data_IF_106195062680
#
_entry.id   IF_106195062680
#
_cell.length_a   1.000
_cell.length_b   1.000
_cell.length_c   1.000
_cell.angle_alpha   90.00
_cell.angle_beta   90.00
_cell.angle_gamma   90.00
#
_symmetry.space_group_name_H-M   'P 1'
#
loop_
_entity.id
_entity.type
_entity.pdbx_description
1 polymer ?
#
# COMPACT_ATOMS: atom_id res chain seq x y z
N UNK A 1 5.99 -7.11 18.65
CA UNK A 1 4.62 -7.94 18.25
C UNK A 1 4.00 -7.15 17.65
N UNK A 2 3.27 -6.76 16.32
CA UNK A 2 1.98 -5.76 16.18
C UNK A 2 1.07 -5.22 16.59
N UNK A 3 0.61 -4.50 16.64
CA UNK A 3 -0.30 -3.84 17.43
C UNK A 3 -1.97 -4.52 16.99
N UNK A 4 -2.89 -4.60 17.47
CA UNK A 4 -4.08 -4.72 16.92
C UNK A 4 -4.66 -3.35 15.20
N UNK A 5 -3.83 -2.26 15.61
CA UNK A 5 -3.98 -1.16 14.93
C UNK A 5 -2.92 -1.47 13.71
N UNK A 6 -2.14 -1.87 13.95
CA UNK A 6 -1.24 -1.98 12.49
C UNK A 6 -1.56 -3.98 12.17
N UNK A 7 -2.11 -4.29 12.35
CA UNK A 7 -2.82 -5.88 12.20
C UNK A 7 -4.14 -5.58 10.69
N UNK A 8 -4.89 -4.55 11.50
CA UNK A 8 -6.11 -3.69 11.07
C UNK A 8 -5.66 -2.96 10.12
N UNK A 9 -4.75 -2.19 10.01
CA UNK A 9 -4.19 -1.37 8.31
C UNK A 9 -3.50 -2.20 7.81
N UNK A 10 -3.09 -3.08 7.89
CA UNK A 10 -2.50 -4.00 7.24
C UNK A 10 -3.59 -4.92 6.36
N UNK A 11 -4.52 -5.34 6.69
CA UNK A 11 -5.98 -6.28 6.20
C UNK A 11 -6.81 -5.25 5.44
N UNK A 12 -6.99 -3.62 5.92
CA UNK A 12 -7.52 -2.89 4.65
C UNK A 12 -6.83 -2.28 4.02
N UNK A 13 -5.45 -2.41 4.17
CA UNK A 13 -4.56 -2.12 2.56
C UNK A 13 -4.55 -3.26 1.72
N UNK A 14 -4.94 -4.51 2.10
CA UNK A 14 -5.08 -5.43 1.18
C UNK A 14 -5.93 -6.03 0.61
N UNK A 15 -7.20 -5.35 1.61
CA UNK A 15 -8.65 -5.38 0.85
C UNK A 15 -8.65 -3.92 -0.02
N UNK A 16 -8.53 -2.93 -0.12
CA UNK A 16 -8.38 -1.88 -0.62
C UNK A 16 -7.47 -2.37 -2.36
N UNK A 17 -6.60 -3.00 -1.99
CA UNK A 17 -5.61 -3.37 -3.58
C UNK A 17 -6.08 -4.88 -4.20
N UNK A 18 -6.74 -5.59 -3.35
CA UNK A 18 -7.91 -6.86 -4.19
C UNK A 18 -9.22 -6.24 -4.63
N UNK A 19 -9.39 -5.04 -3.88
CA UNK A 19 -11.20 -5.19 -4.36
C UNK A 19 -10.50 -4.00 -5.79
N UNK A 20 -9.44 -3.44 -5.94
CA UNK A 20 -8.90 -2.81 -6.77
C UNK A 20 -8.62 -4.20 -7.95
N UNK A 21 -7.63 -5.03 -7.94
CA UNK A 21 -7.44 -6.04 -8.53
C UNK A 21 -9.20 -6.93 -9.37
N UNK A 22 -10.28 -7.12 -8.29
CA UNK A 22 -10.99 -7.47 -8.48
C UNK A 22 -11.92 -6.84 -9.86
N UNK A 23 -11.62 -4.99 -9.78
CA UNK A 23 -12.25 -4.28 -10.73
C UNK A 23 -11.56 -4.01 -11.54
N UNK A 24 -10.42 -5.04 -11.75
CA UNK A 24 -9.83 -5.33 -13.25
C UNK A 24 -8.88 -3.77 -12.92
N UNK A 25 -8.83 -3.19 -12.55
CA UNK A 25 -7.56 -2.06 -12.49
C UNK A 25 -6.07 -2.36 -12.36
N UNK A 26 -5.41 -1.94 -13.27
CA UNK A 26 -3.78 -2.32 -13.53
C UNK A 26 -2.89 -2.21 -11.98
N UNK A 27 -3.13 -2.84 -10.99
CA UNK A 27 -2.42 -3.02 -9.76
C UNK A 27 -0.58 -2.63 -10.13
N UNK A 28 -0.36 -2.82 -11.22
CA UNK A 28 0.93 -1.98 -11.27
C UNK A 28 1.21 -0.39 -11.19
N UNK A 29 -0.13 -0.30 -12.15
CA UNK A 29 -0.07 1.33 -12.30
C UNK A 29 -0.47 2.16 -10.50
N UNK A 30 -1.31 0.88 -9.96
CA UNK A 30 -1.66 1.66 -8.70
C UNK A 30 -0.36 1.89 -7.66
N UNK A 31 0.23 0.95 -7.95
CA UNK A 31 1.40 0.55 -6.73
C UNK A 31 2.32 1.64 -6.97
N UNK A 32 2.63 2.05 -8.57
CA UNK A 32 3.70 3.14 -8.86
C UNK A 32 2.93 4.29 -8.71
N UNK A 33 1.32 4.48 -8.82
CA UNK A 33 1.04 5.84 -8.45
C UNK A 33 1.01 6.02 -6.73
N UNK A 34 1.24 4.95 -5.78
CA UNK A 34 1.16 5.31 -4.59
C UNK A 34 2.59 5.35 -3.69
N UNK A 35 3.59 5.00 -4.74
CA UNK A 35 5.09 4.95 -4.65
C UNK A 35 5.33 6.87 -4.79
N UNK A 36 4.93 7.39 -5.76
CA UNK A 36 4.92 9.04 -5.76
C UNK A 36 4.47 9.70 -4.98
N UNK A 37 3.10 9.04 -4.27
CA UNK A 37 2.17 9.86 -3.32
C UNK A 37 3.30 9.96 -1.96
N UNK A 38 4.22 8.76 -1.74
CA UNK A 38 4.43 8.58 -0.50
C UNK A 38 6.04 9.37 -0.14
N UNK A 39 6.55 8.88 -1.56
CA UNK A 39 8.39 9.03 -1.85
C UNK A 39 8.29 11.09 -2.38
N UNK A 40 7.47 11.13 -3.53
CA UNK A 40 7.41 12.51 -3.31
C UNK A 40 6.80 13.21 -2.54
N UNK A 41 7.07 14.46 -2.38
CA UNK A 41 6.49 15.96 -1.68
C UNK A 41 5.05 16.22 -1.89
N UNK A 42 4.15 15.02 -2.00
CA UNK A 42 2.76 14.70 -2.68
C UNK A 42 2.24 15.66 -1.00
N UNK A 43 0.74 16.34 -1.68
CA UNK A 43 -0.09 16.49 -0.87
C UNK A 43 -0.30 15.04 0.09
N UNK A 44 -0.43 14.52 -0.03
CA UNK A 44 -0.92 12.55 0.51
C UNK A 44 -0.05 12.47 0.74
N UNK A 45 1.12 13.16 1.19
CA UNK A 45 2.44 12.60 2.24
C UNK A 45 2.10 13.13 3.45
N UNK A 46 1.48 12.49 4.79
CA UNK A 46 1.78 12.77 5.64
C UNK A 46 2.44 12.29 7.03
N UNK A 47 3.68 11.51 6.21
CA UNK A 47 5.08 11.07 7.22
C UNK A 47 5.45 11.87 6.79
N UNK A 48 7.05 11.82 7.97
CA UNK A 48 8.46 12.36 7.15
C UNK A 48 9.06 11.15 7.07
N UNK A 49 10.58 11.20 6.70
CA UNK A 49 11.41 10.10 6.84
C UNK A 49 11.75 9.54 7.98
N UNK A 50 12.06 8.26 8.42
CA UNK A 50 12.48 7.30 7.36
C UNK A 50 11.13 6.40 7.35
N UNK A 51 10.39 6.79 8.11
CA UNK A 51 8.35 6.65 8.20
C UNK A 51 8.00 6.60 6.16
N UNK A 52 8.38 6.91 5.46
CA UNK A 52 7.83 7.18 4.09
C UNK A 52 8.27 6.11 3.46
N UNK A 53 9.43 5.62 3.52
CA UNK A 53 10.06 4.49 3.17
C UNK A 53 9.63 2.90 3.79
N UNK A 54 9.09 3.06 4.76
CA UNK A 54 8.38 1.84 5.35
C UNK A 54 6.91 1.82 4.93
N UNK A 55 6.35 3.46 4.79
CA UNK A 55 5.03 3.11 4.14
C UNK A 55 5.33 2.31 3.16
N UNK A 56 6.33 2.83 1.78
CA UNK A 56 6.03 2.04 0.93
C UNK A 56 6.19 0.61 0.43
N UNK A 57 7.50 0.52 1.53
CA UNK A 57 7.40 -1.02 1.85
C UNK A 57 6.30 -1.94 2.07
N UNK A 58 5.41 -1.55 3.36
CA UNK A 58 3.97 -1.82 3.17
C UNK A 58 2.84 -2.45 2.07
N UNK A 59 3.48 -1.24 1.09
CA UNK A 59 2.23 -1.04 0.02
C UNK A 59 2.67 -2.41 -0.95
N UNK A 60 4.32 -2.07 -1.19
CA UNK A 60 4.54 -3.33 -1.85
C UNK A 60 4.42 -4.64 -0.79
N UNK A 61 4.59 -4.76 -0.29
CA UNK A 61 4.32 -6.34 0.66
C UNK A 61 3.02 -6.71 0.27
N UNK A 62 1.62 -5.48 0.51
CA UNK A 62 0.46 -5.76 0.48
C UNK A 62 -0.13 -5.83 -1.28
N UNK A 63 0.60 -5.65 -2.05
CA UNK A 63 1.00 -5.60 -3.85
C UNK A 63 1.33 -7.28 -3.79
N UNK A 64 1.94 -7.67 -3.14
CA UNK A 64 2.91 -8.79 -3.61
C UNK A 64 1.48 -9.95 -3.15
N UNK A 65 0.82 -9.95 -2.06
CA UNK A 65 0.13 -10.75 -0.96
C UNK A 65 -1.37 -10.79 -2.07
N UNK A 66 -1.96 -9.59 -2.76
CA UNK A 66 -2.65 -9.72 -3.52
C UNK A 66 -2.81 -10.11 -4.66
N UNK A 67 -1.46 -9.59 -5.12
CA UNK A 67 -1.20 -11.05 -6.30
C UNK A 67 -0.95 -12.48 -6.22
N UNK A 68 -0.78 -12.57 -5.61
CA UNK A 68 -0.29 -14.24 -4.95
C UNK A 68 -2.16 -14.92 -5.01
N UNK A 69 -2.66 -13.95 -4.39
CA UNK A 69 -4.32 -14.93 -4.64
C UNK A 69 -5.19 -14.43 -5.61
N UNK A 70 -4.91 -13.81 -6.44
CA UNK A 70 -5.05 -14.10 -8.06
C UNK A 70 -4.62 -15.14 -8.91
#
# INVERSE_FOLDING_TARGET
MATDREIALEQALVAVLGAAQDLDLDLVKISQKAKSLIIDNSKYRQAEHPHVSNAWNEVEAAVASVRAKA
#
